data_IF_341379695591
#
_entry.id   IF_341379695591
#
_cell.length_a   1.000
_cell.length_b   1.000
_cell.length_c   1.000
_cell.angle_alpha   90.00
_cell.angle_beta   90.00
_cell.angle_gamma   90.00
#
_symmetry.space_group_name_H-M   'P 1'
#
loop_
_entity.id
_entity.type
_entity.pdbx_description
1 polymer ?
#
# COMPACT_ATOMS: atom_id res chain seq x y z
N UNK A 1 -10.91 -13.85 16.25
CA UNK A 1 -11.11 -13.37 14.85
C UNK A 1 -11.06 -11.49 14.55
N UNK A 2 -10.11 -10.91 14.52
CA UNK A 2 -9.74 -9.50 14.85
C UNK A 2 -10.07 -8.83 13.03
N UNK A 3 -10.92 -7.47 12.96
CA UNK A 3 -10.73 -6.94 11.45
C UNK A 3 -9.87 -6.13 11.71
N UNK A 4 -8.93 -6.12 10.97
CA UNK A 4 -7.58 -4.94 10.64
C UNK A 4 -7.78 -4.30 8.89
N UNK A 5 -7.39 -3.15 8.86
CA UNK A 5 -7.11 -2.38 7.86
C UNK A 5 -5.49 -1.92 7.90
N UNK A 6 -5.07 -2.01 6.84
CA UNK A 6 -3.82 -1.51 6.89
C UNK A 6 -3.43 -0.68 5.13
N UNK A 7 -2.97 0.58 5.79
CA UNK A 7 -2.42 1.42 5.00
C UNK A 7 -1.05 1.38 4.30
N UNK A 8 -1.28 0.91 3.07
CA UNK A 8 0.44 1.62 1.94
C UNK A 8 0.49 2.49 1.13
N UNK A 9 1.77 3.30 1.65
CA UNK A 9 2.31 4.26 0.73
C UNK A 9 3.76 3.98 0.12
N UNK A 10 3.98 4.32 -1.08
CA UNK A 10 5.19 4.63 -1.64
C UNK A 10 5.36 5.62 -2.41
N UNK A 11 6.44 6.11 -2.70
CA UNK A 11 6.67 6.87 -3.23
C UNK A 11 8.02 7.00 -3.83
N UNK A 12 9.18 6.30 -4.04
CA UNK A 12 10.23 6.32 -4.56
C UNK A 12 10.63 5.00 -5.09
N UNK A 13 11.54 4.84 -6.34
CA UNK A 13 11.99 3.78 -7.08
C UNK A 13 10.77 3.55 -7.95
N UNK A 14 10.12 2.42 -7.57
CA UNK A 14 9.15 1.63 -8.57
C UNK A 14 8.11 1.49 -7.85
N UNK A 15 7.07 2.60 -7.21
CA UNK A 15 6.36 2.67 -5.81
C UNK A 15 5.11 1.62 -6.32
N UNK A 16 4.73 1.39 -7.71
CA UNK A 16 3.58 0.82 -7.65
C UNK A 16 3.82 -0.79 -7.64
N UNK A 17 5.53 -1.13 -8.26
CA UNK A 17 5.65 -2.55 -8.10
C UNK A 17 6.06 -3.00 -6.36
N UNK A 18 6.56 -1.55 -5.66
CA UNK A 18 6.67 -1.98 -4.19
C UNK A 18 4.65 -2.27 -3.68
N UNK A 19 3.76 -1.61 -3.77
CA UNK A 19 2.60 -1.85 -3.66
C UNK A 19 2.20 -3.43 -4.28
N UNK A 20 2.72 -3.70 -5.09
CA UNK A 20 1.91 -5.04 -6.19
C UNK A 20 2.60 -5.76 -5.27
N UNK A 21 3.71 -6.03 -5.06
CA UNK A 21 4.36 -6.78 -4.20
C UNK A 21 4.20 -7.37 -2.59
N UNK A 22 3.90 -5.79 -1.75
CA UNK A 22 3.38 -6.10 -0.65
C UNK A 22 2.21 -6.61 -0.23
N UNK A 23 0.94 -6.25 -1.18
CA UNK A 23 -0.17 -6.82 -1.55
C UNK A 23 -0.18 -8.53 -1.76
N UNK A 24 0.61 -8.96 -2.42
CA UNK A 24 1.16 -10.70 -2.64
C UNK A 24 1.44 -11.00 -1.68
N UNK A 25 2.32 -10.92 -0.90
CA UNK A 25 3.20 -10.56 0.62
C UNK A 25 1.83 -11.29 1.45
N UNK A 26 0.59 -9.84 1.51
CA UNK A 26 -0.55 -9.81 2.47
C UNK A 26 -1.25 -11.42 1.78
N UNK A 27 -1.53 -11.10 0.64
CA UNK A 27 -2.44 -12.52 0.36
C UNK A 27 -1.70 -14.01 0.10
N UNK A 28 -0.86 -13.84 0.12
CA UNK A 28 0.26 -15.52 0.45
C UNK A 28 0.50 -15.55 2.12
N UNK A 29 0.18 -14.58 2.99
CA UNK A 29 0.46 -15.18 4.40
C UNK A 29 -1.16 -16.00 5.07
N UNK A 30 0.11 -17.27 5.25
CA UNK A 30 -0.69 -18.55 5.86
C UNK A 30 -2.21 -17.98 7.03
N UNK A 31 -2.01 -17.01 7.71
CA UNK A 31 -2.75 -16.40 8.90
C UNK A 31 -3.52 -14.93 8.65
N UNK A 32 -3.52 -14.75 7.13
CA UNK A 32 -4.48 -13.80 6.97
C UNK A 32 -5.40 -13.98 5.80
N UNK A 33 -6.73 -13.59 6.17
CA UNK A 33 -7.98 -13.67 5.23
C UNK A 33 -7.76 -13.52 4.63
N UNK A 34 -8.36 -13.97 2.87
CA UNK A 34 -8.33 -12.74 1.47
C UNK A 34 -8.39 -11.93 1.71
N UNK A 35 -7.74 -10.96 0.81
CA UNK A 35 -7.78 -9.62 1.21
C UNK A 35 -8.31 -8.99 0.25
N UNK A 36 -8.72 -7.92 0.53
CA UNK A 36 -9.43 -7.15 -0.94
C UNK A 36 -8.82 -5.62 -0.71
N UNK A 37 -7.86 -5.07 -1.34
CA UNK A 37 -7.16 -3.91 -1.96
C UNK A 37 -8.58 -3.02 -2.10
N UNK A 38 -7.89 -1.85 -1.77
CA UNK A 38 -8.65 -0.68 -2.62
C UNK A 38 -8.03 -0.54 -4.00
N UNK A 39 -8.56 0.40 -4.84
CA UNK A 39 -7.72 1.08 -5.83
C UNK A 39 -6.12 2.00 -4.95
N UNK A 40 -5.68 2.46 -6.43
CA UNK A 40 -4.60 2.87 -5.55
C UNK A 40 -4.91 4.42 -6.26
N UNK A 41 -4.10 5.74 -5.34
CA UNK A 41 -4.63 6.75 -5.41
C UNK A 41 -3.36 7.37 -5.08
N UNK A 42 -3.33 8.75 -5.87
CA UNK A 42 -2.09 9.73 -5.61
C UNK A 42 -2.21 10.79 -4.64
N UNK A 43 -1.42 10.95 -3.50
CA UNK A 43 -1.34 11.97 -3.02
C UNK A 43 -0.12 13.17 -2.97
N UNK A 44 -0.26 14.22 -2.28
CA UNK A 44 1.31 15.04 -2.15
C UNK A 44 1.67 14.03 -0.78
N UNK A 45 3.44 14.48 -0.94
CA UNK A 45 3.62 14.11 0.61
C UNK A 45 2.97 14.90 1.34
N UNK A 46 3.02 14.77 2.81
CA UNK A 46 3.36 15.28 4.29
C UNK A 46 4.43 15.32 4.54
N UNK A 47 4.70 16.65 4.68
CA UNK A 47 6.06 16.97 5.30
C UNK A 47 6.72 17.99 3.80
N UNK A 48 8.11 17.92 4.24
CA UNK A 48 9.05 18.18 3.23
C UNK A 48 8.31 18.31 1.57
N UNK A 49 8.62 19.10 0.81
CA UNK A 49 7.62 19.40 -0.40
C UNK A 49 8.22 18.92 -1.95
N UNK A 50 10.32 18.75 -1.43
CA UNK A 50 10.78 18.14 -2.27
C UNK A 50 11.34 16.74 -2.79
N UNK A 51 9.92 15.84 -2.03
CA UNK A 51 9.69 14.31 -2.72
C UNK A 51 8.92 14.10 -3.42
N UNK A 52 8.83 13.26 -4.66
CA UNK A 52 7.37 12.63 -5.31
C UNK A 52 6.33 12.58 -4.46
N UNK A 53 5.28 12.38 -4.86
CA UNK A 53 4.02 11.91 -4.55
C UNK A 53 4.03 10.76 -4.53
N UNK A 54 2.99 9.89 -3.55
CA UNK A 54 2.58 9.01 -3.10
C UNK A 54 1.25 8.27 -3.51
N UNK A 55 2.01 7.14 -4.15
CA UNK A 55 0.76 5.81 -4.24
C UNK A 55 0.69 5.12 -2.97
N UNK A 56 -0.93 5.40 -2.40
CA UNK A 56 -1.20 5.03 -1.66
C UNK A 56 -2.45 3.71 -2.20
N UNK A 57 -2.37 3.17 -1.01
CA UNK A 57 -4.21 2.08 -1.42
C UNK A 57 -4.12 1.59 0.38
N UNK A 58 -5.58 0.84 0.49
CA UNK A 58 -5.92 0.41 1.59
C UNK A 58 -6.04 -0.95 1.71
N UNK A 59 -6.07 -2.16 2.41
CA UNK A 59 -6.45 -3.16 2.24
C UNK A 59 -7.38 -3.76 3.77
#
# INVERSE_FOLDING_TARGET
MSRIVVGLGSNVNEPLRQLKTAFRHFADHPHLDPINASHVYLSAPQGPQDQPDFYNARH
#
